data_IF_497223888978
#
_entry.id   IF_497223888978
#
_cell.length_a   1.000
_cell.length_b   1.000
_cell.length_c   1.000
_cell.angle_alpha   90.00
_cell.angle_beta   90.00
_cell.angle_gamma   90.00
#
_symmetry.space_group_name_H-M   'P 1'
#
loop_
_entity.id
_entity.type
_entity.pdbx_description
1 polymer ?
#
# COMPACT_ATOMS: atom_id res chain seq x y z
N UNK A 1 22.07 -38.49 8.96
CA UNK A 1 20.98 -38.43 9.21
C UNK A 1 20.65 -36.76 9.26
N UNK A 2 19.61 -36.47 8.22
CA UNK A 2 18.78 -35.15 7.96
C UNK A 2 18.52 -34.27 9.36
N UNK A 3 18.86 -33.22 9.54
CA UNK A 3 18.30 -32.67 10.29
C UNK A 3 17.28 -31.58 10.03
N UNK A 4 15.64 -32.21 9.77
CA UNK A 4 14.79 -30.96 9.87
C UNK A 4 14.95 -30.11 10.11
N UNK A 5 15.59 -29.27 9.15
CA UNK A 5 15.06 -27.68 8.88
C UNK A 5 13.72 -27.44 9.86
N UNK A 6 13.19 -26.81 10.65
CA UNK A 6 12.29 -26.35 10.94
C UNK A 6 11.38 -25.53 9.89
N UNK A 7 10.64 -25.69 9.33
CA UNK A 7 9.81 -24.98 8.46
C UNK A 7 9.34 -23.52 8.75
N UNK A 8 9.72 -22.75 9.74
CA UNK A 8 9.30 -21.11 10.77
C UNK A 8 10.17 -20.60 9.92
N UNK A 9 9.36 -19.34 10.06
CA UNK A 9 9.82 -18.07 9.98
C UNK A 9 11.39 -17.57 10.83
N UNK A 10 12.36 -17.59 10.26
CA UNK A 10 13.41 -17.29 10.31
C UNK A 10 13.57 -16.11 11.25
N UNK A 11 14.51 -15.69 11.63
CA UNK A 11 15.10 -14.57 12.48
C UNK A 11 15.36 -12.92 11.66
N UNK A 12 14.61 -12.22 11.60
CA UNK A 12 14.88 -10.85 10.78
C UNK A 12 15.98 -10.21 11.10
N UNK A 13 17.31 -10.30 9.79
CA UNK A 13 17.96 -9.45 9.95
C UNK A 13 17.61 -7.92 9.51
N UNK A 14 18.66 -6.76 10.32
CA UNK A 14 18.13 -5.77 10.13
C UNK A 14 19.51 -5.18 10.12
N UNK A 15 19.26 -3.74 9.10
CA UNK A 15 20.23 -3.25 8.31
C UNK A 15 19.85 -1.66 8.18
N UNK A 16 20.75 -0.54 8.47
CA UNK A 16 20.14 0.62 8.70
C UNK A 16 21.23 0.89 7.15
N UNK A 17 20.45 1.59 6.27
CA UNK A 17 20.72 2.02 5.02
C UNK A 17 21.58 3.57 5.01
N UNK A 18 22.32 4.12 4.18
CA UNK A 18 22.95 5.33 4.28
C UNK A 18 22.88 5.76 3.04
N UNK A 19 22.29 7.30 2.50
CA UNK A 19 22.68 7.68 1.55
C UNK A 19 23.44 8.25 1.01
N UNK A 20 24.08 7.26 -0.27
CA UNK A 20 25.05 6.94 -1.35
C UNK A 20 25.17 7.59 -2.69
N UNK A 21 24.04 7.79 -3.04
CA UNK A 21 23.64 9.13 -4.56
C UNK A 21 22.53 9.44 -4.09
N UNK A 22 22.72 11.24 -4.38
CA UNK A 22 21.34 11.63 -4.95
C UNK A 22 21.08 12.44 -6.19
N UNK A 23 20.11 12.48 -6.95
CA UNK A 23 20.08 13.59 -8.32
C UNK A 23 19.43 13.88 -8.45
N UNK A 24 18.70 14.71 -9.29
CA UNK A 24 17.33 15.25 -9.66
C UNK A 24 16.85 13.94 -10.05
N UNK A 25 16.87 13.22 -10.31
CA UNK A 25 16.04 11.75 -11.19
C UNK A 25 15.91 10.73 -10.02
N UNK A 26 16.64 10.23 -9.06
CA UNK A 26 17.12 9.20 -8.30
C UNK A 26 17.70 9.30 -7.05
N UNK A 27 17.39 8.97 -5.89
CA UNK A 27 18.30 8.72 -4.90
C UNK A 27 18.49 7.05 -4.40
N UNK A 28 19.39 6.71 -4.03
CA UNK A 28 20.30 5.52 -3.74
C UNK A 28 20.67 5.50 -2.43
N UNK A 29 20.35 4.72 -1.33
CA UNK A 29 20.67 4.02 -0.38
C UNK A 29 21.38 2.90 -0.46
N UNK A 30 22.57 2.50 0.47
CA UNK A 30 23.29 1.49 0.51
C UNK A 30 23.13 0.55 1.93
N UNK A 31 23.57 -0.25 2.07
CA UNK A 31 23.58 -0.89 3.25
C UNK A 31 24.51 -2.51 3.36
N UNK A 32 25.25 -2.97 4.56
CA UNK A 32 26.02 -3.84 4.04
C UNK A 32 25.65 -4.62 5.10
N UNK A 33 25.44 -6.34 5.33
CA UNK A 33 24.71 -6.84 6.04
C UNK A 33 25.22 -8.63 6.27
N UNK A 34 25.66 -8.77 7.27
CA UNK A 34 25.62 -10.65 7.00
C UNK A 34 24.62 -11.27 7.11
N UNK A 35 24.74 -11.78 6.18
CA UNK A 35 22.97 -13.06 6.19
C UNK A 35 24.07 -14.50 6.27
N UNK A 36 23.99 -15.21 7.06
CA UNK A 36 24.09 -17.10 7.28
C UNK A 36 24.12 -17.98 6.59
N UNK A 37 24.84 -18.35 6.21
CA UNK A 37 24.79 -19.56 5.25
C UNK A 37 23.73 -20.14 5.05
N UNK A 38 23.26 -20.39 6.61
CA UNK A 38 21.93 -21.47 6.81
C UNK A 38 20.25 -20.71 6.54
N UNK A 39 20.56 -18.99 6.43
CA UNK A 39 19.10 -18.55 6.64
C UNK A 39 18.53 -18.98 4.76
N UNK A 40 18.87 -19.71 3.94
CA UNK A 40 18.28 -20.04 3.01
C UNK A 40 17.52 -18.65 2.07
N UNK A 41 17.02 -19.43 1.09
CA UNK A 41 16.35 -18.05 0.03
C UNK A 41 15.64 -16.65 0.79
N UNK A 42 16.40 -15.70 0.37
CA UNK A 42 15.62 -14.17 0.99
C UNK A 42 14.23 -14.05 -0.24
N UNK A 43 12.88 -13.86 0.51
CA UNK A 43 11.67 -14.08 -0.56
C UNK A 43 10.94 -11.90 -0.08
N UNK A 44 11.27 -12.11 0.91
CA UNK A 44 10.70 -10.70 1.32
C UNK A 44 11.80 -9.50 2.06
N UNK A 45 11.51 -8.38 1.98
CA UNK A 45 11.93 -6.93 2.70
C UNK A 45 10.87 -6.89 3.53
N UNK A 46 11.49 -6.18 4.79
CA UNK A 46 10.56 -5.26 5.35
C UNK A 46 11.55 -3.85 5.34
N UNK A 47 10.66 -2.91 4.96
CA UNK A 47 11.31 -1.66 5.25
C UNK A 47 10.67 -0.64 5.89
N UNK A 48 11.09 0.04 6.88
CA UNK A 48 10.97 1.28 7.41
C UNK A 48 11.27 2.71 7.49
N UNK A 49 10.51 3.64 7.16
CA UNK A 49 11.02 5.08 6.70
C UNK A 49 10.83 6.26 7.72
N UNK A 50 12.13 6.24 8.25
CA UNK A 50 12.62 6.84 9.45
C UNK A 50 12.58 8.06 9.06
N UNK A 51 12.18 8.60 7.76
CA UNK A 51 12.09 10.02 7.64
C UNK A 51 10.47 10.60 8.03
N UNK A 52 10.05 11.79 8.13
CA UNK A 52 9.30 12.62 8.53
C UNK A 52 8.18 12.43 7.37
N UNK A 53 8.67 12.18 6.05
CA UNK A 53 7.82 12.64 5.10
C UNK A 53 7.84 11.20 4.38
N UNK A 54 6.61 10.77 3.58
CA UNK A 54 6.68 9.39 2.65
C UNK A 54 7.72 9.55 1.61
N UNK A 55 7.84 8.39 0.98
CA UNK A 55 8.77 8.29 0.19
C UNK A 55 9.26 7.06 -1.33
N UNK A 56 8.90 7.43 -2.23
CA UNK A 56 8.94 6.26 -3.06
C UNK A 56 9.78 5.45 -3.55
N UNK A 57 9.53 3.98 -2.92
CA UNK A 57 10.21 3.04 -3.12
C UNK A 57 10.34 2.59 -4.54
N UNK A 58 11.32 2.97 -5.71
CA UNK A 58 11.49 1.55 -6.89
C UNK A 58 11.89 0.66 -6.71
N UNK A 59 12.46 0.02 -6.51
CA UNK A 59 13.39 -0.87 -6.42
C UNK A 59 14.74 -1.16 -5.21
N UNK A 60 14.39 -2.41 -4.50
CA UNK A 60 15.46 -2.93 -3.64
C UNK A 60 16.00 -4.25 -4.27
N UNK A 61 17.33 -3.61 -4.42
CA UNK A 61 18.88 -5.06 -4.85
C UNK A 61 19.35 -5.58 -3.80
N UNK A 62 19.44 -7.10 -3.38
CA UNK A 62 20.35 -7.72 -2.60
C UNK A 62 21.55 -8.15 -3.61
N UNK A 63 22.58 -7.82 -3.27
CA UNK A 63 23.74 -8.19 -3.93
C UNK A 63 24.72 -9.05 -3.48
N UNK A 64 25.23 -10.20 -3.17
CA UNK A 64 26.46 -10.65 -2.77
C UNK A 64 26.13 -12.08 -2.73
N UNK A 65 25.08 -12.85 -3.40
CA UNK A 65 24.31 -13.95 -3.03
C UNK A 65 25.50 -14.56 -4.45
N UNK A 66 25.54 -16.48 -4.45
CA UNK A 66 26.29 -17.04 -5.38
C UNK A 66 25.46 -17.43 -5.78
N UNK A 67 23.74 -17.02 -5.89
CA UNK A 67 22.91 -17.56 -6.94
C UNK A 67 22.38 -16.53 -7.77
N UNK A 68 23.17 -15.15 -7.40
CA UNK A 68 23.11 -13.74 -7.94
C UNK A 68 22.33 -12.89 -7.35
N UNK A 69 22.02 -11.14 -7.75
CA UNK A 69 21.31 -10.49 -7.31
C UNK A 69 20.15 -10.54 -7.43
N UNK A 70 19.22 -10.55 -5.98
CA UNK A 70 17.78 -11.03 -5.76
C UNK A 70 17.16 -9.19 -5.73
N UNK A 71 16.14 -9.17 -6.81
CA UNK A 71 15.53 -7.83 -6.88
C UNK A 71 13.90 -8.01 -6.00
N UNK A 72 13.68 -6.57 -5.83
CA UNK A 72 12.45 -6.71 -5.36
C UNK A 72 11.57 -5.50 -5.93
N UNK A 73 10.90 -5.58 -7.14
CA UNK A 73 10.19 -4.94 -8.13
C UNK A 73 8.98 -3.68 -6.83
N UNK A 74 9.16 -2.44 -6.79
CA UNK A 74 8.57 -2.22 -5.00
C UNK A 74 7.16 -1.06 -6.13
N UNK A 75 7.69 -0.40 -6.69
CA UNK A 75 7.15 1.31 -7.25
C UNK A 75 5.64 1.49 -6.64
N UNK A 76 6.04 1.66 -5.04
CA UNK A 76 4.94 1.89 -4.53
C UNK A 76 5.58 3.08 -3.16
N UNK A 77 4.81 3.74 -2.71
CA UNK A 77 5.04 4.91 -1.66
C UNK A 77 5.32 3.60 0.01
N UNK A 78 6.55 4.63 0.52
CA UNK A 78 6.28 4.35 1.81
C UNK A 78 6.20 5.41 2.60
N UNK A 79 5.31 5.28 3.75
CA UNK A 79 4.72 6.09 4.55
C UNK A 79 5.75 5.94 5.12
N UNK A 80 5.67 7.21 6.23
CA UNK A 80 6.46 8.07 7.46
C UNK A 80 6.26 6.91 8.47
N UNK A 81 7.21 6.06 9.54
CA UNK A 81 6.93 5.67 11.15
C UNK A 81 5.93 6.19 11.69
N UNK A 82 5.85 7.97 11.79
CA UNK A 82 5.13 8.61 12.48
C UNK A 82 3.63 8.67 11.89
N UNK A 83 3.70 8.30 10.94
CA UNK A 83 2.04 8.26 10.25
C UNK A 83 1.52 6.78 10.48
N UNK A 84 2.32 6.11 10.17
CA UNK A 84 1.71 4.44 10.90
C UNK A 84 3.27 3.95 11.01
N UNK A 85 3.13 3.24 12.04
CA UNK A 85 4.16 2.47 12.99
C UNK A 85 4.36 1.06 12.26
N UNK A 86 3.59 0.54 10.75
CA UNK A 86 3.69 -0.89 10.78
C UNK A 86 4.96 -0.72 9.65
N UNK A 87 5.64 -1.53 9.31
CA UNK A 87 6.43 -1.99 8.32
C UNK A 87 6.43 -2.19 6.91
N UNK A 88 6.88 -1.57 6.24
CA UNK A 88 5.94 -2.18 4.61
C UNK A 88 6.74 -3.50 4.25
N UNK A 89 6.03 -4.35 3.30
CA UNK A 89 6.59 -5.48 2.88
C UNK A 89 6.79 -5.36 1.25
N UNK A 90 7.88 -6.12 1.23
CA UNK A 90 8.13 -6.17 -0.01
C UNK A 90 8.11 -7.48 -0.31
N UNK A 91 7.63 -8.42 -1.96
CA UNK A 91 8.56 -9.46 -2.14
C UNK A 91 9.19 -9.95 -3.23
N UNK A 92 10.10 -10.83 -3.20
CA UNK A 92 10.51 -11.04 -4.40
C UNK A 92 9.79 -11.51 -5.55
N UNK A 93 10.19 -11.07 -6.55
CA UNK A 93 9.36 -11.16 -8.34
C UNK A 93 9.16 -12.54 -8.31
N UNK A 94 9.31 -14.20 -7.77
CA UNK A 94 8.67 -15.15 -8.04
C UNK A 94 7.57 -15.30 -7.40
N UNK A 95 6.38 -15.53 -8.30
CA UNK A 95 5.22 -16.04 -8.26
C UNK A 95 5.08 -17.64 -7.60
N UNK A 96 3.99 -17.29 -6.74
CA UNK A 96 3.47 -18.81 -5.91
C UNK A 96 2.13 -18.46 -5.57
N UNK A 97 1.69 -19.86 -5.77
CA UNK A 97 0.40 -19.89 -5.51
C UNK A 97 -0.10 -19.68 -4.07
N UNK A 98 -0.99 -19.81 -3.27
CA UNK A 98 -1.50 -19.62 -2.11
C UNK A 98 -0.67 -21.50 -1.53
N UNK A 99 -0.99 -22.20 -2.43
CA UNK A 99 -0.55 -23.14 -1.72
C UNK A 99 0.85 -23.35 -1.70
N UNK A 100 1.59 -22.90 -2.84
CA UNK A 100 2.79 -23.54 -2.61
C UNK A 100 3.72 -21.92 -2.21
N UNK A 101 3.20 -21.21 -1.33
CA UNK A 101 3.99 -20.10 -0.75
C UNK A 101 4.60 -21.11 0.37
N UNK A 102 6.05 -20.26 -0.15
CA UNK A 102 7.02 -20.62 1.36
C UNK A 102 6.42 -20.76 2.95
N UNK A 103 6.46 -21.42 3.58
CA UNK A 103 6.03 -21.50 5.10
C UNK A 103 6.75 -19.93 5.53
N UNK A 104 7.65 -19.62 5.84
CA UNK A 104 8.50 -18.30 5.96
C UNK A 104 7.69 -17.24 5.55
N UNK A 105 7.01 -16.91 4.37
CA UNK A 105 6.39 -16.12 3.75
C UNK A 105 4.81 -16.21 3.91
N UNK A 106 4.28 -17.63 4.47
CA UNK A 106 2.56 -17.38 4.31
C UNK A 106 2.40 -16.39 5.36
N UNK A 107 2.73 -15.72 6.89
CA UNK A 107 2.21 -15.22 7.60
C UNK A 107 2.50 -14.19 7.14
N UNK A 108 3.96 -13.55 6.47
CA UNK A 108 3.72 -11.75 5.60
C UNK A 108 2.80 -12.06 4.74
N UNK A 109 2.16 -12.53 3.49
CA UNK A 109 1.53 -12.50 2.54
C UNK A 109 -0.07 -12.44 3.22
N UNK A 110 -0.06 -12.96 3.96
CA UNK A 110 -1.86 -12.84 5.38
C UNK A 110 -1.73 -11.92 5.93
N UNK A 111 -0.72 -11.16 6.49
CA UNK A 111 -0.54 -10.22 6.86
C UNK A 111 -0.95 -8.64 5.85
N UNK A 112 -0.73 -8.50 4.88
CA UNK A 112 -0.02 -7.72 3.75
C UNK A 112 -1.91 -7.59 3.30
N UNK A 113 -1.87 -8.87 3.17
CA UNK A 113 -3.49 -8.83 2.61
C UNK A 113 -4.54 -8.64 3.19
N UNK A 114 -4.35 -8.55 4.65
CA UNK A 114 -5.48 -7.99 5.44
C UNK A 114 -5.15 -6.18 6.09
N UNK A 115 -4.04 -6.00 6.05
CA UNK A 115 -4.07 -4.57 5.77
C UNK A 115 -4.10 -4.02 4.70
N UNK A 116 -4.27 -4.67 3.55
CA UNK A 116 -4.98 -3.72 2.42
C UNK A 116 -6.14 -4.26 2.71
N UNK A 117 -6.84 -5.02 2.77
CA UNK A 117 -8.79 -5.10 3.38
C UNK A 117 -8.89 -3.68 4.45
N UNK A 118 -7.95 -3.58 5.43
CA UNK A 118 -8.12 -2.75 7.11
C UNK A 118 -9.84 -3.26 7.38
N UNK A 119 -10.40 -2.33 7.96
CA UNK A 119 -11.12 -2.96 8.75
C UNK A 119 -12.59 -2.65 8.64
N UNK A 120 -12.96 -1.65 7.34
CA UNK A 120 -14.29 -1.28 7.01
C UNK A 120 -15.02 0.14 7.52
N UNK A 121 -14.10 0.56 8.78
CA UNK A 121 -14.03 1.84 9.31
C UNK A 121 -13.32 2.80 9.39
N UNK A 122 -13.89 4.07 9.89
CA UNK A 122 -13.01 4.94 9.70
C UNK A 122 -12.91 5.88 8.54
N UNK A 123 -12.60 7.08 8.32
CA UNK A 123 -12.12 7.88 6.91
C UNK A 123 -11.09 7.59 6.74
N UNK A 124 -10.73 7.49 5.11
CA UNK A 124 -9.15 7.14 4.78
C UNK A 124 -8.46 7.85 4.67
N UNK A 125 -6.93 7.67 5.15
CA UNK A 125 -6.12 9.04 4.99
C UNK A 125 -5.37 8.70 4.09
N UNK A 126 -4.72 9.76 3.03
CA UNK A 126 -3.81 9.86 2.16
C UNK A 126 -2.60 8.92 2.23
N UNK A 127 -2.38 8.20 2.99
CA UNK A 127 -0.94 7.46 3.19
C UNK A 127 -1.50 6.06 3.16
N UNK A 128 -2.91 5.51 3.45
CA UNK A 128 -3.65 4.19 3.84
C UNK A 128 -3.29 3.76 2.22
N UNK A 129 -3.71 2.20 2.10
CA UNK A 129 -3.54 1.34 0.67
C UNK A 129 -4.85 0.58 1.05
N UNK A 130 -5.72 0.99 1.61
CA UNK A 130 -7.23 0.32 2.22
C UNK A 130 -7.88 0.32 1.03
N UNK A 131 -8.04 -1.05 0.18
CA UNK A 131 -8.98 -1.73 -0.62
C UNK A 131 -10.16 -1.59 0.12
N UNK A 132 -11.43 -1.57 -0.39
CA UNK A 132 -12.70 -1.44 0.38
C UNK A 132 -13.65 -0.70 -0.82
N UNK A 133 -14.82 -1.18 -0.46
CA UNK A 133 -16.27 -1.36 -1.56
C UNK A 133 -17.38 -0.46 -0.68
N UNK A 134 -18.03 0.88 -1.25
CA UNK A 134 -19.15 1.46 -1.11
C UNK A 134 -19.69 1.81 -2.13
N UNK A 135 -21.39 2.37 -1.89
CA UNK A 135 -21.86 2.56 -2.97
C UNK A 135 -21.79 3.94 -3.48
N UNK A 136 -22.26 4.69 -4.82
CA UNK A 136 -22.14 5.66 -5.07
C UNK A 136 -23.45 6.60 -4.26
N UNK A 137 -23.13 7.25 -2.85
CA UNK A 137 -24.24 8.06 -2.13
C UNK A 137 -23.01 8.84 -1.80
N UNK A 138 -22.00 9.77 -2.69
CA UNK A 138 -21.16 10.96 -2.82
C UNK A 138 -21.12 12.02 -3.63
N UNK A 139 -21.97 11.72 -4.58
CA UNK A 139 -22.74 12.60 -5.69
C UNK A 139 -23.11 13.46 -5.46
N UNK A 140 -24.01 13.73 -4.45
CA UNK A 140 -24.98 14.35 -4.09
C UNK A 140 -24.53 15.68 -3.10
N UNK A 141 -24.50 16.74 -2.63
CA UNK A 141 -24.61 17.75 -2.00
C UNK A 141 -25.89 18.28 -0.98
N UNK A 142 -26.70 17.52 -0.38
CA UNK A 142 -27.96 17.77 0.31
C UNK A 142 -27.87 19.34 1.18
N UNK A 143 -26.68 18.79 2.17
CA UNK A 143 -26.11 20.15 2.78
C UNK A 143 -26.07 21.33 2.09
N UNK A 144 -25.36 21.60 1.44
CA UNK A 144 -25.75 23.29 0.56
C UNK A 144 -27.18 23.45 -0.21
N UNK A 145 -27.89 22.16 -0.78
CA UNK A 145 -29.07 22.65 -1.11
C UNK A 145 -29.69 21.81 -1.66
N UNK A 146 -30.92 21.44 -1.11
CA UNK A 146 -31.94 20.11 -1.09
C UNK A 146 -32.25 19.66 -2.41
N UNK A 147 -31.85 20.54 -3.29
CA UNK A 147 -32.05 20.35 -4.83
C UNK A 147 -30.94 19.46 -5.65
N UNK A 148 -29.53 19.49 -4.84
CA UNK A 148 -28.56 18.60 -5.04
C UNK A 148 -28.98 17.51 -4.20
N UNK A 149 -29.97 16.77 -4.25
CA UNK A 149 -30.02 15.52 -3.38
C UNK A 149 -29.69 14.52 -4.71
N UNK A 150 -29.02 13.69 -4.44
CA UNK A 150 -29.28 12.42 -5.70
C UNK A 150 -29.54 11.28 -5.31
N UNK A 151 -30.03 10.22 -5.71
CA UNK A 151 -30.61 8.81 -5.33
C UNK A 151 -28.97 8.24 -4.98
N UNK A 152 -29.14 7.01 -4.45
CA UNK A 152 -27.97 5.97 -3.40
C UNK A 152 -27.82 4.91 -4.86
N UNK A 153 -26.76 5.16 -5.48
CA UNK A 153 -26.71 3.59 -6.55
C UNK A 153 -25.68 2.52 -5.57
N UNK A 154 -25.85 1.39 -6.42
CA UNK A 154 -25.42 -0.17 -5.78
C UNK A 154 -26.46 -0.48 -5.13
N UNK A 155 -27.59 0.14 -4.83
CA UNK A 155 -29.07 -0.60 -4.21
C UNK A 155 -29.40 -2.06 -5.14
N UNK A 156 -30.55 -2.16 -4.27
CA UNK A 156 -31.43 -3.27 -4.86
C UNK A 156 -32.12 -1.96 -5.61
N UNK A 157 -32.45 -1.06 -5.45
CA UNK A 157 -33.51 -0.27 -6.25
C UNK A 157 -33.19 0.70 -7.51
N UNK A 158 -31.54 0.79 -7.31
CA UNK A 158 -30.64 1.00 -8.19
C UNK A 158 -29.56 0.15 -8.47
N UNK A 159 -29.55 -0.89 -8.70
CA UNK A 159 -28.24 -1.63 -8.82
C UNK A 159 -27.13 -0.97 -10.15
N UNK A 160 -26.19 -1.04 -9.73
CA UNK A 160 -24.64 -0.46 -9.71
C UNK A 160 -23.35 -0.93 -9.18
N UNK A 161 -22.66 -0.39 -10.20
CA UNK A 161 -21.20 -0.85 -9.33
C UNK A 161 -20.91 -0.43 -8.10
N UNK A 162 -19.81 -1.11 -7.45
CA UNK A 162 -19.80 -0.42 -5.96
C UNK A 162 -17.66 0.29 -6.38
N UNK A 163 -18.14 1.58 -5.43
CA UNK A 163 -16.38 2.39 -5.80
C UNK A 163 -15.91 2.05 -4.46
N UNK A 164 -14.45 2.77 -4.68
CA UNK A 164 -13.80 2.81 -3.83
C UNK A 164 -14.23 3.52 -2.14
N UNK A 165 -14.34 2.27 -1.32
CA UNK A 165 -14.56 3.18 0.00
C UNK A 165 -13.74 4.52 0.91
N UNK A 166 -14.61 5.45 1.10
CA UNK A 166 -13.38 6.77 1.31
C UNK A 166 -14.10 7.01 2.76
N UNK A 167 -15.30 6.13 3.31
CA UNK A 167 -15.42 6.38 4.69
C UNK A 167 -15.09 7.95 5.35
N UNK A 168 -15.64 9.19 4.72
CA UNK A 168 -15.93 10.04 4.82
C UNK A 168 -17.29 10.58 6.05
N UNK A 169 -17.52 11.51 6.86
CA UNK A 169 -19.03 11.76 7.63
C UNK A 169 -20.30 11.59 6.80
N UNK A 170 -21.14 11.09 6.89
CA UNK A 170 -22.48 11.39 6.61
C UNK A 170 -22.98 13.06 6.50
N UNK A 171 -23.52 13.16 5.69
CA UNK A 171 -24.44 14.55 5.38
C UNK A 171 -25.26 15.10 6.25
N UNK A 172 -25.69 15.82 7.37
CA UNK A 172 -26.34 16.53 7.96
C UNK A 172 -28.27 16.12 8.05
N UNK A 173 -28.30 16.74 6.39
CA UNK A 173 -29.58 16.85 6.29
C UNK A 173 -30.24 15.40 5.20
N UNK A 174 -28.94 14.50 5.55
CA UNK A 174 -29.23 13.39 4.58
C UNK A 174 -28.06 12.33 5.18
N UNK A 175 -28.70 11.42 6.36
CA UNK A 175 -27.69 10.16 6.31
C UNK A 175 -27.40 8.89 5.47
N UNK A 176 -27.73 9.05 4.76
CA UNK A 176 -27.85 8.26 3.50
C UNK A 176 -26.70 8.76 2.60
N UNK A 177 -26.30 10.08 2.39
CA UNK A 177 -25.77 10.69 1.90
C UNK A 177 -23.84 10.41 2.85
N UNK A 178 -22.94 10.28 1.99
CA UNK A 178 -21.92 10.98 2.12
C UNK A 178 -21.12 12.04 1.77
N UNK A 179 -20.79 12.79 3.34
CA UNK A 179 -20.40 14.63 2.48
C UNK A 179 -19.20 14.20 1.21
N UNK A 180 -19.27 15.36 0.57
CA UNK A 180 -18.33 15.58 -0.77
C UNK A 180 -17.20 16.02 0.22
N UNK A 181 -16.05 16.25 -1.32
CA UNK A 181 -15.00 16.82 -0.71
C UNK A 181 -14.36 16.93 -2.35
N UNK A 182 -13.24 17.96 -2.59
CA UNK A 182 -12.15 18.20 -3.36
C UNK A 182 -11.40 17.19 -3.76
N UNK A 183 -11.12 16.19 -2.48
CA UNK A 183 -9.82 15.31 -2.88
C UNK A 183 -10.29 13.84 -2.16
N UNK A 184 -10.91 13.33 -3.13
CA UNK A 184 -11.70 11.92 -3.25
C UNK A 184 -10.40 10.87 -3.14
N UNK A 185 -10.45 10.32 -1.64
CA UNK A 185 -9.61 9.24 -1.63
C UNK A 185 -9.35 8.07 -2.45
N UNK A 186 -8.25 7.54 -2.94
CA UNK A 186 -7.59 6.60 -3.53
C UNK A 186 -6.73 6.07 -2.84
N UNK A 187 -6.60 4.26 -2.41
CA UNK A 187 -5.19 3.98 -2.02
C UNK A 187 -4.02 4.40 -2.66
N UNK A 188 -2.70 4.82 -2.13
CA UNK A 188 -2.01 5.81 -2.09
C UNK A 188 -0.92 5.67 -3.55
N UNK A 189 -1.12 4.11 -3.38
CA UNK A 189 -0.34 3.39 -4.86
C UNK A 189 -1.30 3.86 -6.26
N UNK A 190 -2.62 3.79 -6.34
CA UNK A 190 -3.31 4.43 -7.38
C UNK A 190 -3.45 5.99 -7.15
N UNK A 191 -2.62 6.93 -6.80
CA UNK A 191 -2.55 8.28 -6.43
C UNK A 191 -1.70 8.25 -7.01
N UNK A 192 -1.90 8.87 -8.82
CA UNK A 192 -0.54 9.76 -9.27
C UNK A 192 0.09 10.25 -8.65
N UNK A 193 1.60 10.91 -9.18
CA UNK A 193 2.44 11.88 -8.45
C UNK A 193 1.97 13.53 -9.32
N UNK A 194 2.43 14.57 -8.60
CA UNK A 194 1.81 15.61 -8.95
C UNK A 194 2.09 16.06 -10.52
N UNK A 195 3.00 15.67 -10.94
CA UNK A 195 3.84 15.62 -12.04
C UNK A 195 3.25 15.10 -13.23
N UNK A 196 2.14 13.73 -13.27
CA UNK A 196 1.24 13.66 -13.66
C UNK A 196 0.15 14.17 -13.59
N UNK A 197 -0.40 14.26 -12.11
CA UNK A 197 -1.29 14.69 -12.02
C UNK A 197 -1.89 16.61 -12.53
N UNK A 198 -0.70 16.90 -12.63
CA UNK A 198 -0.78 18.17 -13.08
C UNK A 198 -1.32 18.09 -14.82
N UNK A 199 -0.64 17.03 -15.51
CA UNK A 199 -0.80 16.92 -17.05
C UNK A 199 -1.95 16.18 -17.43
N UNK A 200 -2.66 15.56 -16.34
CA UNK A 200 -3.71 15.13 -16.35
C UNK A 200 -4.78 16.00 -16.04
N UNK A 201 -4.82 16.85 -15.17
CA UNK A 201 -5.76 17.96 -14.56
C UNK A 201 -6.02 19.24 -15.76
N UNK A 202 -4.68 19.05 -17.01
CA UNK A 202 -4.73 20.28 -18.06
C UNK A 202 -5.37 20.01 -19.38
N UNK A 203 -5.93 18.14 -18.69
CA UNK A 203 -6.92 17.97 -20.15
C UNK A 203 -8.39 18.19 -19.29
N UNK A 204 -8.95 19.26 -19.08
CA UNK A 204 -10.13 19.19 -18.21
C UNK A 204 -11.56 18.69 -19.03
N UNK A 205 -12.52 18.03 -18.83
CA UNK A 205 -13.53 17.65 -19.27
C UNK A 205 -14.31 19.03 -18.80
#
# INVERSE_FOLDING_TARGET
MSSEETKLEKERIKGYVHLTHRSAKEIKYEADFEVPTNFGEIGAVLVENEHKRESFMKEIVLDGFLTGPIKFSCDSWVHSKFDNPDLRVFFSNKCYLPSETPEGLKRLREGELVALRGNRQGERKVFERIYDYDVYNDLGNPDKDPGLKRSVLGGKEHPYPRRCRTGRPRCAKDPLSEKPSDKVYVPRDESFSDDITCLLNNKRI
#
